data_IF_197738125624
#
_entry.id   IF_197738125624
#
_cell.length_a   1.000
_cell.length_b   1.000
_cell.length_c   1.000
_cell.angle_alpha   90.00
_cell.angle_beta   90.00
_cell.angle_gamma   90.00
#
_symmetry.space_group_name_H-M   'P 1'
#
loop_
_entity.id
_entity.type
_entity.pdbx_description
1 polymer ?
#
# COMPACT_ATOMS: atom_id res chain seq x y z
N UNK A 1 -20.57 -15.05 -9.15
CA UNK A 1 -19.10 -15.56 -9.20
C UNK A 1 -17.94 -15.33 -10.14
N UNK A 2 -17.44 -14.71 -10.65
CA UNK A 2 -16.66 -14.22 -11.19
C UNK A 2 -15.47 -14.91 -11.54
N UNK A 3 -15.00 -15.87 -12.68
CA UNK A 3 -14.67 -17.07 -12.52
C UNK A 3 -13.01 -16.89 -11.70
N UNK A 4 -13.01 -17.97 -11.00
CA UNK A 4 -12.20 -18.00 -9.84
C UNK A 4 -11.13 -18.64 -10.71
N UNK A 5 -10.61 -18.51 -11.70
CA UNK A 5 -9.32 -18.72 -12.84
C UNK A 5 -8.39 -17.67 -12.73
N UNK A 6 -7.55 -17.57 -12.18
CA UNK A 6 -6.10 -17.25 -12.32
C UNK A 6 -5.58 -17.50 -13.77
N UNK A 7 -5.37 -16.82 -14.89
CA UNK A 7 -4.95 -17.50 -15.98
C UNK A 7 -3.52 -17.36 -16.30
N UNK A 8 -2.78 -16.71 -15.49
CA UNK A 8 -1.06 -17.14 -15.13
C UNK A 8 -0.69 -17.40 -13.97
N UNK A 9 -1.63 -18.11 -13.26
CA UNK A 9 -1.33 -18.87 -12.04
C UNK A 9 0.43 -19.51 -11.88
N UNK A 10 0.43 -20.04 -12.86
CA UNK A 10 2.19 -21.19 -13.01
C UNK A 10 3.12 -19.75 -13.03
N UNK A 11 3.12 -18.42 -13.73
CA UNK A 11 4.03 -17.72 -13.79
C UNK A 11 3.62 -16.52 -12.52
N UNK A 12 2.34 -16.68 -11.69
CA UNK A 12 1.96 -15.99 -10.69
C UNK A 12 2.81 -16.57 -9.55
N UNK A 13 2.36 -18.00 -9.28
CA UNK A 13 3.16 -18.98 -8.51
C UNK A 13 4.62 -18.89 -8.08
N UNK A 14 5.48 -18.94 -9.11
CA UNK A 14 6.82 -18.65 -9.57
C UNK A 14 7.39 -17.30 -9.23
N UNK A 15 6.85 -16.45 -9.21
CA UNK A 15 7.24 -14.96 -8.93
C UNK A 15 7.06 -15.02 -7.59
N UNK A 16 5.86 -15.67 -7.19
CA UNK A 16 5.68 -15.83 -5.41
C UNK A 16 6.94 -16.31 -4.69
N UNK A 17 7.20 -17.49 -5.35
CA UNK A 17 7.83 -18.23 -4.38
C UNK A 17 9.62 -17.65 -4.66
N UNK A 18 9.71 -16.60 -5.46
CA UNK A 18 10.77 -15.51 -5.74
C UNK A 18 10.79 -14.26 -5.02
N UNK A 19 9.51 -14.31 -4.77
CA UNK A 19 9.67 -12.90 -3.74
C UNK A 19 9.55 -13.85 -2.00
N UNK A 20 8.84 -15.03 -1.93
CA UNK A 20 9.07 -15.32 -0.65
C UNK A 20 10.63 -15.81 -0.44
N UNK A 21 11.02 -16.59 -1.23
CA UNK A 21 12.75 -16.85 -1.18
C UNK A 21 13.73 -15.53 -1.22
N UNK A 22 13.22 -14.63 -1.16
CA UNK A 22 13.73 -13.04 -1.23
C UNK A 22 13.28 -12.47 0.32
N UNK A 23 12.63 -12.41 0.47
CA UNK A 23 11.23 -12.10 1.60
C UNK A 23 12.26 -12.89 2.71
N UNK A 24 12.69 -14.02 2.77
CA UNK A 24 13.43 -15.26 3.89
C UNK A 24 14.47 -14.79 4.05
N UNK A 25 15.12 -14.67 2.77
CA UNK A 25 16.62 -14.59 2.52
C UNK A 25 16.65 -12.88 3.17
N UNK A 26 16.62 -11.75 2.82
CA UNK A 26 16.62 -10.62 3.25
C UNK A 26 15.61 -10.07 3.82
N UNK A 27 14.48 -9.38 3.33
CA UNK A 27 13.46 -8.73 4.27
C UNK A 27 13.10 -8.84 5.23
N UNK A 28 12.80 -10.42 5.53
CA UNK A 28 12.20 -10.71 7.03
C UNK A 28 13.36 -10.56 8.01
N UNK A 29 15.05 -11.20 7.87
CA UNK A 29 16.00 -10.94 8.60
C UNK A 29 16.16 -9.19 9.05
N UNK A 30 16.17 -8.78 8.16
CA UNK A 30 16.48 -7.10 8.13
C UNK A 30 15.01 -6.81 9.16
N UNK A 31 13.97 -7.16 8.61
CA UNK A 31 12.59 -6.50 9.85
C UNK A 31 12.97 -6.73 11.05
N UNK A 32 13.31 -7.85 11.00
CA UNK A 32 12.81 -8.53 12.59
C UNK A 32 14.31 -7.94 13.51
N UNK A 33 15.50 -7.64 12.85
CA UNK A 33 16.68 -7.01 13.23
C UNK A 33 16.13 -5.57 13.47
N UNK A 34 15.87 -5.00 12.70
CA UNK A 34 15.08 -3.22 12.96
C UNK A 34 14.26 -3.29 13.51
N UNK A 35 13.23 -4.08 14.13
CA UNK A 35 12.08 -4.52 15.52
C UNK A 35 12.68 -4.99 16.39
N UNK A 36 14.22 -5.42 16.66
CA UNK A 36 14.32 -5.83 17.67
C UNK A 36 15.57 -4.59 18.07
N UNK A 37 16.05 -3.75 17.33
CA UNK A 37 17.32 -2.64 17.63
C UNK A 37 16.36 -1.20 17.68
N UNK A 38 15.18 -0.86 17.60
CA UNK A 38 14.48 -0.07 17.22
C UNK A 38 13.69 -0.28 18.15
N UNK A 39 13.14 1.01 18.92
CA UNK A 39 12.11 1.83 20.10
C UNK A 39 11.23 1.38 19.11
N UNK A 40 10.19 1.53 19.74
CA UNK A 40 8.82 1.42 19.13
C UNK A 40 8.53 2.79 18.53
N UNK A 41 8.61 4.00 19.58
CA UNK A 41 8.45 5.03 19.60
C UNK A 41 8.92 5.43 18.08
N UNK A 42 9.98 5.15 17.81
CA UNK A 42 10.42 5.08 16.71
C UNK A 42 10.71 5.21 15.78
N UNK A 43 10.04 3.81 15.37
CA UNK A 43 9.55 2.93 14.25
C UNK A 43 8.03 3.69 14.07
N UNK A 44 7.13 3.89 14.97
CA UNK A 44 6.07 4.89 15.44
C UNK A 44 6.28 6.17 14.51
N UNK A 45 7.09 6.68 14.60
CA UNK A 45 7.67 8.17 13.82
C UNK A 45 7.73 8.02 12.66
N UNK A 46 8.47 6.99 12.18
CA UNK A 46 9.11 6.54 10.52
C UNK A 46 7.64 6.34 10.09
N UNK A 47 6.73 5.64 10.50
CA UNK A 47 4.86 5.21 10.18
C UNK A 47 4.80 6.36 9.79
N UNK A 48 3.89 7.16 11.20
CA UNK A 48 3.53 8.12 10.84
C UNK A 48 4.17 9.24 9.33
N UNK A 49 5.22 9.45 9.54
CA UNK A 49 6.55 10.51 8.48
C UNK A 49 5.69 9.97 7.18
N UNK A 50 6.01 8.64 6.88
CA UNK A 50 5.94 7.77 5.69
C UNK A 50 4.75 7.71 5.33
N UNK A 51 3.77 7.63 6.49
CA UNK A 51 2.22 8.02 6.09
C UNK A 51 1.55 9.66 5.75
N UNK A 52 2.14 10.41 6.35
CA UNK A 52 2.31 11.90 5.89
C UNK A 52 2.60 12.30 4.69
N UNK A 53 3.42 11.76 4.07
CA UNK A 53 4.38 11.52 2.47
C UNK A 53 3.18 10.79 1.82
N UNK A 54 2.25 9.52 2.17
CA UNK A 54 1.74 9.11 1.49
C UNK A 54 -0.03 9.68 1.03
N UNK A 55 -0.21 10.15 1.90
CA UNK A 55 -1.28 11.12 2.20
C UNK A 55 -1.34 11.90 1.08
N UNK A 56 -0.57 12.31 0.56
CA UNK A 56 -0.44 13.79 -0.50
C UNK A 56 -0.49 13.27 -1.83
N UNK A 57 -0.27 11.79 -1.90
CA UNK A 57 -0.52 10.74 -3.24
C UNK A 57 -2.05 10.57 -3.36
N UNK A 58 -2.29 10.44 -1.76
CA UNK A 58 -4.05 9.77 -1.79
C UNK A 58 -5.05 11.12 -2.12
N UNK A 59 -4.35 12.36 -1.57
CA UNK A 59 -5.19 13.68 -2.15
C UNK A 59 -5.43 13.75 -3.13
N UNK A 60 -3.98 13.84 -3.59
CA UNK A 60 -4.18 13.73 -5.73
C UNK A 60 -5.19 12.46 -6.08
N UNK A 61 -5.13 11.39 -5.91
CA UNK A 61 -6.02 10.10 -6.00
C UNK A 61 -7.77 10.39 -5.83
N UNK A 62 -7.93 11.19 -4.59
CA UNK A 62 -9.49 11.38 -4.13
C UNK A 62 -9.98 12.77 -5.12
N UNK A 63 -8.83 13.61 -5.04
CA UNK A 63 -9.46 14.64 -6.66
C UNK A 63 -9.81 14.16 -7.63
N UNK A 64 -8.54 13.47 -8.22
CA UNK A 64 -8.66 12.80 -9.30
C UNK A 64 -10.22 11.53 -9.55
N UNK A 65 -10.70 11.27 -8.28
CA UNK A 65 -11.90 10.48 -8.18
C UNK A 65 -12.65 11.34 -8.24
N UNK A 66 -13.01 12.22 -7.63
CA UNK A 66 -13.95 13.48 -7.47
C UNK A 66 -14.29 13.49 -5.80
N UNK A 67 -13.96 12.77 -5.57
CA UNK A 67 -14.57 12.84 -3.64
C UNK A 67 -14.14 13.72 -3.08
N UNK A 68 -15.02 14.89 -2.62
CA UNK A 68 -14.82 16.24 -2.48
C UNK A 68 -14.36 16.10 -0.79
N UNK A 69 -14.80 15.09 -0.11
CA UNK A 69 -15.11 14.98 0.89
C UNK A 69 -14.16 13.80 2.01
N UNK A 70 -13.84 13.04 1.26
CA UNK A 70 -12.92 12.34 1.07
C UNK A 70 -11.67 13.65 1.08
N UNK A 71 -10.91 14.22 -0.26
CA UNK A 71 -9.74 15.08 -0.16
C UNK A 71 -9.79 15.71 0.34
N UNK A 72 -10.92 17.19 1.12
CA UNK A 72 -10.69 17.84 1.94
C UNK A 72 -10.07 17.20 3.64
N UNK A 73 -10.95 16.23 4.20
CA UNK A 73 -10.29 15.79 4.97
C UNK A 73 -8.69 14.97 4.79
N UNK A 74 -8.40 14.62 4.12
CA UNK A 74 -7.17 14.17 3.67
C UNK A 74 -5.90 15.50 3.78
N UNK A 75 -6.75 16.60 2.99
CA UNK A 75 -6.03 17.72 2.90
C UNK A 75 -5.50 18.18 4.19
N UNK A 76 -6.45 18.81 5.01
CA UNK A 76 -6.66 18.81 6.44
C UNK A 76 -5.55 18.02 7.50
N UNK A 77 -5.86 16.29 7.25
CA UNK A 77 -4.53 15.85 7.84
C UNK A 77 -3.10 16.10 7.39
N UNK A 78 -3.41 15.86 6.32
CA UNK A 78 -1.63 16.61 5.65
C UNK A 78 -0.67 18.04 6.36
N UNK A 79 -1.84 18.57 6.08
CA UNK A 79 -1.86 20.16 6.87
C UNK A 79 -1.45 20.10 8.45
N UNK A 80 -2.59 19.37 9.01
CA UNK A 80 -2.07 19.33 10.47
C UNK A 80 -1.06 18.52 10.68
N UNK A 81 -0.96 17.18 10.49
CA UNK A 81 0.08 16.48 10.66
C UNK A 81 1.56 16.92 10.14
N UNK A 82 1.66 18.07 9.28
CA UNK A 82 3.22 18.25 8.53
C UNK A 82 3.07 19.56 9.38
N UNK A 83 2.21 20.42 10.28
CA UNK A 83 2.44 21.23 10.88
C UNK A 83 2.41 21.40 12.36
N UNK A 84 1.69 20.91 12.90
CA UNK A 84 1.62 20.58 14.49
C UNK A 84 1.93 19.19 14.64
N UNK A 85 1.90 18.03 13.87
CA UNK A 85 2.73 17.10 13.71
C UNK A 85 4.28 16.81 13.48
N UNK A 86 4.74 17.80 13.30
CA UNK A 86 6.44 17.76 13.51
C UNK A 86 6.60 17.06 11.84
N UNK A 87 6.00 17.79 10.88
CA UNK A 87 6.28 17.33 9.12
C UNK A 87 5.76 15.70 9.15
N UNK A 88 4.62 15.28 10.36
CA UNK A 88 4.11 14.35 10.02
C UNK A 88 4.66 13.30 10.66
N UNK A 89 5.81 13.90 11.75
CA UNK A 89 6.40 12.76 12.81
C UNK A 89 5.45 12.36 13.70
N UNK A 90 4.28 12.87 13.75
CA UNK A 90 3.07 12.48 15.07
C UNK A 90 1.78 13.03 14.17
N UNK A 91 0.98 11.99 14.35
CA UNK A 91 -0.58 11.75 13.41
C UNK A 91 -1.68 12.50 14.31
N UNK A 92 -1.58 13.97 14.66
CA UNK A 92 -2.35 14.48 15.43
C UNK A 92 -3.80 14.56 14.97
N UNK A 93 -3.53 14.53 13.38
CA UNK A 93 -4.85 14.54 13.02
C UNK A 93 -5.70 13.07 13.44
N UNK A 94 -5.11 12.14 13.45
CA UNK A 94 -6.29 11.20 14.42
C UNK A 94 -6.86 11.18 15.28
N UNK A 95 -5.47 11.68 16.21
CA UNK A 95 -6.06 12.08 17.84
C UNK A 95 -7.21 12.88 18.16
N UNK A 96 -7.43 13.85 16.93
CA UNK A 96 -8.61 14.74 16.87
C UNK A 96 -9.99 14.21 16.09
N UNK A 97 -9.61 12.78 15.24
CA UNK A 97 -11.13 12.66 15.18
C UNK A 97 -10.77 12.31 13.86
N UNK A 98 -9.66 12.61 12.52
CA UNK A 98 -10.30 13.02 11.07
C UNK A 98 -9.60 11.31 11.18
N UNK A 99 -10.22 10.64 10.21
CA UNK A 99 -10.50 9.53 9.55
C UNK A 99 -9.62 9.48 8.43
N UNK A 100 -8.79 8.70 8.55
CA UNK A 100 -7.67 7.99 7.27
C UNK A 100 -8.91 7.08 6.11
N UNK A 101 -7.85 7.69 4.87
CA UNK A 101 -8.38 7.15 3.49
C UNK A 101 -7.05 6.41 3.02
N UNK A 102 -7.28 6.12 2.11
CA UNK A 102 -5.99 5.28 1.36
C UNK A 102 -6.47 5.23 -0.19
N UNK A 103 -6.30 6.15 -1.30
CA UNK A 103 -6.74 5.78 -2.64
C UNK A 103 -4.95 5.79 -3.24
N UNK A 104 -5.17 5.28 -4.26
CA UNK A 104 -3.68 4.79 -4.97
C UNK A 104 -4.08 4.73 -7.00
N UNK A 105 -3.44 5.10 -7.78
CA UNK A 105 -3.97 5.15 -9.03
C UNK A 105 -4.76 4.16 -9.52
N UNK A 106 -4.36 2.95 -9.15
CA UNK A 106 -4.99 2.09 -9.75
C UNK A 106 -6.81 1.98 -9.13
N UNK A 107 -7.00 2.35 -8.19
CA UNK A 107 -8.56 2.93 -7.60
C UNK A 107 -8.90 4.21 -8.78
N UNK A 108 -8.43 5.24 -8.62
CA UNK A 108 -8.18 5.99 -9.73
C UNK A 108 -8.46 5.57 -11.19
N UNK A 109 -7.80 4.60 -11.86
CA UNK A 109 -8.18 3.94 -12.96
C UNK A 109 -9.48 3.71 -12.85
N UNK A 110 -10.03 2.73 -11.80
CA UNK A 110 -10.91 2.01 -11.63
C UNK A 110 -12.46 2.81 -11.48
N UNK A 111 -12.19 4.21 -11.08
CA UNK A 111 -13.40 5.43 -11.25
C UNK A 111 -13.78 5.74 -12.44
N UNK A 112 -12.37 6.06 -13.40
CA UNK A 112 -12.63 6.23 -14.66
C UNK A 112 -12.89 5.16 -15.86
N UNK A 113 -13.47 4.06 -15.69
CA UNK A 113 -13.69 2.70 -16.02
C UNK A 113 -12.98 1.62 -17.07
N UNK A 114 -11.76 2.06 -16.03
CA UNK A 114 -10.47 0.59 -16.77
C UNK A 114 -11.07 -0.72 -16.00
N UNK A 115 -10.89 -1.80 -16.95
CA UNK A 115 -11.28 -2.97 -16.50
C UNK A 115 -9.99 -3.51 -15.60
N UNK A 116 -10.29 -4.27 -14.47
CA UNK A 116 -8.96 -4.74 -13.35
C UNK A 116 -8.13 -5.49 -14.05
N UNK A 117 -8.74 -6.18 -15.18
CA UNK A 117 -7.80 -7.23 -15.82
C UNK A 117 -7.25 -8.32 -14.68
N UNK A 118 -6.69 -9.60 -15.40
CA UNK A 118 -5.81 -10.24 -14.47
C UNK A 118 -5.03 -9.87 -13.19
N UNK A 119 -5.36 -11.34 -12.25
CA UNK A 119 -4.61 -10.77 -11.52
C UNK A 119 -3.29 -11.30 -11.65
N UNK A 120 -2.42 -10.80 -11.32
CA UNK A 120 -0.51 -10.45 -11.45
C UNK A 120 0.46 -10.56 -10.01
N UNK A 121 1.69 -11.59 -10.18
CA UNK A 121 2.18 -10.63 -8.43
C UNK A 121 3.70 -10.28 -9.61
N UNK A 122 4.09 -9.21 -9.14
CA UNK A 122 5.09 -8.39 -9.42
C UNK A 122 6.26 -9.08 -8.46
N UNK A 123 7.50 -9.23 -9.23
CA UNK A 123 8.69 -8.95 -8.02
C UNK A 123 9.32 -8.24 -7.44
N UNK A 124 9.05 -8.99 -6.27
CA UNK A 124 9.41 -7.74 -5.22
C UNK A 124 8.48 -6.97 -4.35
N UNK A 125 7.03 -6.79 -5.34
CA UNK A 125 6.11 -5.85 -5.50
C UNK A 125 4.90 -6.58 -4.61
N UNK A 126 4.99 -8.05 -5.16
CA UNK A 126 4.14 -9.21 -4.48
C UNK A 126 2.82 -8.61 -5.38
N UNK A 127 1.31 -9.08 -4.92
CA UNK A 127 0.23 -9.15 -5.53
C UNK A 127 -0.39 -7.86 -6.24
N UNK A 128 -1.14 -7.79 -7.60
CA UNK A 128 -1.22 -6.57 -8.07
C UNK A 128 -2.79 -7.72 -8.56
N UNK A 129 -3.08 -6.97 -9.84
CA UNK A 129 -3.94 -6.60 -11.00
C UNK A 129 -3.10 -6.04 -12.07
N UNK A 130 -3.73 -6.04 -13.49
CA UNK A 130 -3.04 -5.41 -14.17
C UNK A 130 -3.32 -4.04 -14.47
N UNK A 131 -4.51 -3.38 -13.83
CA UNK A 131 -4.92 -2.25 -13.42
C UNK A 131 -3.78 -1.76 -12.11
N UNK A 132 -3.86 -2.50 -11.16
CA UNK A 132 -3.02 -1.90 -9.85
C UNK A 132 -1.59 -2.01 -10.54
N UNK A 133 -1.03 -2.57 -11.13
CA UNK A 133 0.40 -2.72 -11.54
C UNK A 133 0.83 -1.42 -12.40
N UNK A 134 -0.35 -0.61 -13.89
CA UNK A 134 -0.13 0.21 -14.31
C UNK A 134 -0.05 1.42 -13.11
N UNK A 135 -1.14 1.24 -12.21
CA UNK A 135 -1.22 2.03 -10.93
C UNK A 135 -0.46 2.59 -10.46
N UNK A 136 0.41 1.46 -9.73
CA UNK A 136 1.64 1.59 -8.78
C UNK A 136 3.16 2.00 -9.73
N UNK A 137 2.76 1.78 -10.90
CA UNK A 137 4.09 3.00 -11.61
C UNK A 137 3.29 4.39 -11.92
N UNK A 138 2.45 4.75 -12.07
CA UNK A 138 1.93 5.99 -11.54
C UNK A 138 2.68 6.61 -10.55
N UNK A 139 1.81 5.86 -9.84
CA UNK A 139 1.97 6.35 -8.51
C UNK A 139 3.34 6.43 -7.48
N UNK A 140 4.63 5.19 -8.27
CA UNK A 140 5.90 5.39 -8.39
C UNK A 140 6.35 6.95 -8.61
N UNK A 141 6.41 7.37 -10.10
CA UNK A 141 6.53 8.25 -10.95
C UNK A 141 6.01 9.60 -9.82
N UNK A 142 4.52 9.55 -9.53
CA UNK A 142 4.20 10.43 -8.94
C UNK A 142 5.30 11.11 -8.06
N UNK A 143 6.00 9.79 -6.95
CA UNK A 143 6.35 9.69 -5.50
C UNK A 143 7.76 10.18 -5.93
N UNK A 144 8.42 9.84 -6.82
CA UNK A 144 9.87 10.94 -7.33
C UNK A 144 9.93 12.05 -8.07
N UNK A 145 8.69 12.23 -8.75
CA UNK A 145 8.68 13.80 -9.21
C UNK A 145 8.64 14.51 -7.81
N UNK A 146 7.60 14.22 -6.62
CA UNK A 146 7.08 14.93 -5.38
C UNK A 146 8.82 14.64 -5.04
N UNK A 147 9.54 14.41 -4.91
CA UNK A 147 10.75 13.96 -4.04
C UNK A 147 12.17 14.70 -5.39
N UNK A 148 12.39 14.85 -6.09
CA UNK A 148 12.70 15.12 -6.94
C UNK A 148 13.83 15.91 -6.36
N UNK A 149 13.53 16.95 -5.67
CA UNK A 149 14.90 18.36 -4.66
C UNK A 149 15.60 17.26 -3.48
N UNK A 150 15.34 16.23 -3.29
CA UNK A 150 16.06 14.89 -2.61
C UNK A 150 17.13 14.64 -3.10
N UNK A 151 18.41 14.40 -2.27
CA UNK A 151 19.62 13.80 -2.88
C UNK A 151 19.21 12.39 -2.97
N UNK A 152 19.54 11.89 -3.73
CA UNK A 152 19.22 10.63 -4.27
C UNK A 152 19.49 9.66 -2.99
N UNK A 153 20.65 9.83 -2.55
CA UNK A 153 20.77 8.67 -1.40
C UNK A 153 19.78 8.84 -0.44
N UNK A 154 19.34 10.00 0.70
CA UNK A 154 18.79 10.44 1.35
C UNK A 154 17.86 9.44 0.81
N UNK A 155 17.19 10.27 -0.12
CA UNK A 155 15.67 9.18 -0.67
C UNK A 155 15.53 7.66 -0.61
N UNK A 156 16.53 7.49 -1.47
CA UNK A 156 16.60 5.63 -1.58
C UNK A 156 16.79 5.38 0.35
N UNK A 157 17.62 6.01 0.87
CA UNK A 157 17.70 5.32 2.27
C UNK A 157 16.49 6.08 3.10
N UNK A 158 15.23 6.72 2.83
CA UNK A 158 14.18 7.08 3.48
C UNK A 158 13.47 5.85 2.76
N UNK A 159 13.08 5.89 1.65
CA UNK A 159 12.40 4.25 0.71
C UNK A 159 12.50 2.82 1.61
N UNK A 160 14.31 2.98 1.68
CA UNK A 160 14.54 1.56 2.63
C UNK A 160 13.63 1.36 4.06
N UNK A 161 14.19 2.20 4.71
CA UNK A 161 13.67 2.34 5.82
C UNK A 161 12.00 2.00 6.20
N UNK A 162 10.99 3.34 5.28
CA UNK A 162 9.95 3.09 5.21
C UNK A 162 9.48 1.56 4.66
N UNK A 163 10.45 0.90 3.71
CA UNK A 163 9.88 -0.42 3.14
C UNK A 163 10.30 -1.40 4.29
N UNK A 164 11.15 -1.48 5.31
CA UNK A 164 11.47 -2.54 6.34
C UNK A 164 10.66 -2.03 7.64
N UNK A 165 10.38 -0.56 7.82
CA UNK A 165 9.16 -0.56 8.96
C UNK A 165 7.44 -1.16 8.36
N UNK A 166 7.32 -0.95 7.20
CA UNK A 166 5.99 -1.53 6.77
C UNK A 166 6.47 -3.22 7.01
N UNK A 167 7.59 -3.81 6.69
CA UNK A 167 7.84 -5.38 6.39
C UNK A 167 7.71 -5.59 8.03
N UNK A 168 7.87 -5.06 9.01
CA UNK A 168 7.97 -5.15 10.49
C UNK A 168 6.16 -5.57 10.81
N UNK A 169 5.85 -3.72 10.54
CA UNK A 169 4.04 -4.15 10.65
C UNK A 169 3.48 -5.61 9.94
N UNK A 170 4.11 -6.12 9.25
CA UNK A 170 3.63 -6.99 8.54
C UNK A 170 3.58 -8.47 8.97
N UNK A 171 5.01 -8.48 9.73
CA UNK A 171 5.56 -9.80 10.53
C UNK A 171 4.42 -10.63 10.90
N UNK A 172 3.37 -10.49 12.03
CA UNK A 172 2.04 -11.04 12.51
C UNK A 172 1.43 -12.06 11.61
N UNK A 173 1.29 -11.00 10.73
CA UNK A 173 0.45 -11.47 9.88
C UNK A 173 0.69 -12.37 8.88
N UNK A 174 2.40 -12.13 8.24
CA UNK A 174 2.65 -13.45 7.36
C UNK A 174 3.31 -14.46 8.13
N UNK A 175 4.01 -14.27 9.19
CA UNK A 175 4.02 -15.54 10.25
C UNK A 175 2.51 -16.30 10.32
N UNK A 176 1.91 -15.86 10.11
CA UNK A 176 0.58 -17.23 10.29
C UNK A 176 0.24 -17.30 8.65
N UNK A 177 0.12 -16.51 8.12
CA UNK A 177 -0.07 -16.89 6.66
C UNK A 177 0.96 -18.37 5.52
N UNK A 178 2.05 -18.03 6.41
CA UNK A 178 2.85 -18.91 5.95
C UNK A 178 2.44 -20.59 6.41
N UNK A 179 1.84 -20.57 7.84
CA UNK A 179 0.86 -21.84 8.25
C UNK A 179 -0.07 -22.43 7.61
N UNK A 180 -0.06 -21.73 6.22
CA UNK A 180 -1.53 -21.70 5.52
C UNK A 180 -1.23 -22.97 4.68
N UNK A 181 -2.25 -24.00 4.30
CA UNK A 181 -2.10 -24.85 3.32
C UNK A 181 -1.47 -24.52 1.97
N UNK A 182 -2.11 -23.56 1.84
CA UNK A 182 -1.67 -22.82 0.13
C UNK A 182 -1.68 -21.13 0.40
N UNK A 183 -0.07 -20.95 0.68
CA UNK A 183 -0.01 -19.61 0.93
C UNK A 183 -0.39 -18.43 0.15
N UNK A 184 -0.28 -18.90 -1.37
CA UNK A 184 -0.50 -17.90 -2.72
C UNK A 184 -1.88 -18.09 -2.62
N UNK A 185 -2.73 -18.94 -2.58
CA UNK A 185 -4.13 -18.64 -2.80
C UNK A 185 -4.72 -17.74 -1.54
N UNK A 186 -4.42 -18.03 -0.75
CA UNK A 186 -4.71 -17.22 0.89
C UNK A 186 -4.43 -15.78 0.35
N UNK A 187 -3.28 -15.61 -0.03
CA UNK A 187 -2.85 -14.31 -0.14
C UNK A 187 -3.35 -13.00 -1.36
N UNK A 188 -3.74 -14.46 -2.40
CA UNK A 188 -4.64 -14.18 -4.03
C UNK A 188 -6.40 -13.33 -3.55
N UNK A 189 -6.44 -14.16 -2.67
CA UNK A 189 -8.30 -14.13 -2.25
C UNK A 189 -8.18 -12.90 -1.50
N UNK A 190 -7.23 -12.61 -0.52
CA UNK A 190 -7.41 -11.58 0.86
C UNK A 190 -7.03 -10.35 -0.27
N UNK A 191 -5.99 -10.73 -1.37
CA UNK A 191 -5.79 -9.78 -2.07
C UNK A 191 -6.44 -8.40 -3.16
N UNK A 192 -7.82 -9.71 -3.53
CA UNK A 192 -8.59 -9.45 -4.47
C UNK A 192 -9.97 -8.82 -3.56
N UNK A 193 -10.31 -9.12 -2.78
CA UNK A 193 -11.33 -9.11 -1.51
C UNK A 193 -10.88 -8.17 -1.19
N UNK A 194 -9.77 -7.38 -0.83
CA UNK A 194 -9.31 -6.15 -0.19
C UNK A 194 -9.31 -5.08 -1.28
N UNK A 195 -8.58 -5.14 -2.92
CA UNK A 195 -8.97 -4.35 -3.54
C UNK A 195 -10.07 -4.01 -4.42
N UNK A 196 -10.88 -4.94 -4.22
CA UNK A 196 -12.61 -5.05 -4.45
C UNK A 196 -13.03 -3.69 -2.91
N UNK A 197 -12.48 -4.16 -1.71
CA UNK A 197 -13.52 -3.03 -0.60
C UNK A 197 -12.42 -1.19 -1.00
N UNK A 198 -11.53 -1.61 -1.37
CA UNK A 198 -10.92 -0.26 -1.40
C UNK A 198 -11.63 0.39 -2.29
N UNK A 199 -11.67 0.06 -3.82
CA UNK A 199 -12.67 0.53 -5.13
C UNK A 199 -13.79 1.26 -4.69
N UNK A 200 -14.55 0.37 -3.86
CA UNK A 200 -15.81 0.64 -3.18
C UNK A 200 -15.81 1.27 -1.97
N UNK A 201 -14.75 1.93 -1.40
CA UNK A 201 -15.06 2.70 -0.18
C UNK A 201 -15.43 2.25 0.67
N UNK A 202 -15.42 0.57 1.02
CA UNK A 202 -16.13 -0.13 1.33
C UNK A 202 -17.75 -0.46 1.59
N UNK A 203 -18.14 0.36 0.23
CA UNK A 203 -19.83 0.22 0.47
C UNK A 203 -19.63 -0.90 -0.61
N UNK A 204 -20.28 -1.96 -0.39
CA UNK A 204 -20.00 -3.27 -1.54
C UNK A 204 -21.55 -3.44 -1.66
N UNK A 205 -22.23 -2.17 -1.66
CA UNK A 205 -23.85 -3.14 -1.95
C UNK A 205 -24.33 -3.05 -3.27
N UNK A 206 -24.98 -3.92 -3.85
CA UNK A 206 -25.19 -3.99 -4.93
C UNK A 206 -24.51 -4.33 -6.24
N UNK A 207 -23.77 -5.74 -6.65
CA UNK A 207 -22.92 -6.53 -7.53
C UNK A 207 -23.85 -7.58 -8.49
N UNK A 208 -25.20 -7.48 -8.21
CA UNK A 208 -26.02 -8.16 -8.60
C UNK A 208 -26.40 -7.79 -10.23
N UNK A 209 -26.42 -6.36 -10.63
CA UNK A 209 -27.19 -5.67 -11.98
C UNK A 209 -25.30 -4.78 -12.31
N UNK A 210 -24.56 -5.62 -13.15
CA UNK A 210 -23.98 -5.24 -14.58
C UNK A 210 -23.32 -6.54 -15.56
#
# INVERSE_FOLDING_TARGET
MADDVDPWEETNRSVFEFNQGLDEAVFEPVARAYKENTPEPVQNRVSDFSSNIGDVGTLGNEIAQFEVINSANTLSRVLINSTIGLFGMFDVASEIGLTKTKEDFGQTLAVWGAPEGNYVVLPVLGPSTVRGAAGTMVDGVQRTQQTKNIKTAQKNGLTVVEAVNVRVELLPITDLLKKAYDPYTLTRSAYLQKKKYDVYNGDLLDYDEF
#
